data_IF_627994049485
#
_entry.id   IF_627994049485
#
_cell.length_a   1.000
_cell.length_b   1.000
_cell.length_c   1.000
_cell.angle_alpha   90.00
_cell.angle_beta   90.00
_cell.angle_gamma   90.00
#
_symmetry.space_group_name_H-M   'P 1'
#
loop_
_entity.id
_entity.type
_entity.pdbx_description
1 polymer ?
#
# COMPACT_ATOMS: atom_id res chain seq x y z
N UNK A 1 -70.34 13.98 11.65
CA UNK A 1 -69.54 14.36 10.17
C UNK A 1 -68.10 14.06 10.38
N UNK A 2 -67.33 13.12 10.28
CA UNK A 2 -66.28 12.67 10.94
C UNK A 2 -65.43 13.65 9.26
N UNK A 3 -64.71 14.63 9.93
CA UNK A 3 -63.32 15.39 8.91
C UNK A 3 -62.12 14.12 8.93
N UNK A 4 -62.29 13.70 7.66
CA UNK A 4 -60.44 13.58 7.18
C UNK A 4 -59.71 14.02 6.99
N UNK A 5 -58.35 14.23 7.84
CA UNK A 5 -57.82 15.18 7.75
C UNK A 5 -56.23 14.79 6.91
N UNK A 6 -56.28 14.72 5.80
CA UNK A 6 -54.65 13.97 4.63
C UNK A 6 -54.22 15.33 4.53
N UNK A 7 -52.67 14.76 5.73
CA UNK A 7 -51.35 15.02 5.82
C UNK A 7 -50.24 14.53 4.22
N UNK A 8 -50.42 15.72 3.25
CA UNK A 8 -49.77 15.19 2.61
C UNK A 8 -48.29 15.96 2.70
N UNK A 9 -47.41 15.04 2.84
CA UNK A 9 -46.04 15.05 3.06
C UNK A 9 -45.11 15.51 1.39
N UNK A 10 -44.31 16.57 1.66
CA UNK A 10 -44.06 16.56 0.29
C UNK A 10 -42.83 15.88 0.27
N UNK A 11 -42.42 14.87 -1.02
CA UNK A 11 -42.10 13.94 -1.22
C UNK A 11 -40.57 15.23 -1.50
N UNK A 12 -39.76 15.79 -0.86
CA UNK A 12 -38.33 16.51 -1.45
C UNK A 12 -37.39 15.61 -1.85
N UNK A 13 -37.43 15.93 -3.20
CA UNK A 13 -36.40 15.25 -4.27
C UNK A 13 -34.80 15.91 -3.75
N UNK A 14 -34.38 15.31 -2.57
CA UNK A 14 -33.00 15.79 -2.42
C UNK A 14 -32.08 14.88 -4.03
N UNK A 15 -31.85 15.81 -4.90
CA UNK A 15 -31.14 15.64 -5.80
C UNK A 15 -29.55 14.56 -5.39
N UNK A 16 -29.57 13.21 -5.81
CA UNK A 16 -28.85 12.17 -5.68
C UNK A 16 -27.49 13.11 -6.27
N UNK A 17 -26.39 13.42 -5.80
CA UNK A 17 -25.12 13.91 -6.31
C UNK A 17 -24.51 12.90 -6.55
N UNK A 18 -24.96 12.65 -7.55
CA UNK A 18 -24.31 11.68 -8.57
C UNK A 18 -22.37 11.72 -8.11
N UNK A 19 -22.25 10.28 -7.47
CA UNK A 19 -20.81 10.02 -6.76
C UNK A 19 -20.00 10.45 -8.34
N UNK A 20 -19.32 11.48 -8.51
CA UNK A 20 -17.83 11.41 -9.06
C UNK A 20 -17.18 10.32 -9.47
N UNK A 21 -17.41 9.46 -10.12
CA UNK A 21 -16.36 8.09 -9.49
C UNK A 21 -14.86 9.00 -9.53
N UNK A 22 -14.53 8.61 -8.31
CA UNK A 22 -13.14 9.41 -7.61
C UNK A 22 -11.56 8.16 -8.30
N UNK A 23 -12.25 6.82 -8.84
CA UNK A 23 -10.94 6.52 -9.50
C UNK A 23 -11.15 7.55 -10.57
N UNK A 24 -9.73 8.01 -10.31
CA UNK A 24 -8.84 8.36 -11.79
C UNK A 24 -8.01 7.31 -12.68
N UNK A 25 -8.55 6.97 -13.59
CA UNK A 25 -8.10 6.31 -14.68
C UNK A 25 -6.14 6.46 -14.91
N UNK A 26 -5.71 5.61 -14.07
CA UNK A 26 -4.47 5.69 -14.01
C UNK A 26 -3.68 5.98 -15.50
N UNK A 27 -2.78 6.80 -15.43
CA UNK A 27 -2.47 7.25 -16.54
C UNK A 27 -2.09 6.05 -17.51
N UNK A 28 -1.70 6.06 -18.65
CA UNK A 28 -1.88 5.24 -19.99
C UNK A 28 -0.41 4.27 -19.75
N UNK A 29 0.87 4.82 -18.85
CA UNK A 29 1.57 4.57 -18.67
C UNK A 29 1.99 3.60 -17.44
N UNK A 30 1.18 3.84 -16.08
CA UNK A 30 0.83 3.22 -14.82
C UNK A 30 -0.21 1.90 -16.15
N UNK A 31 -1.23 1.93 -16.70
CA UNK A 31 -1.78 0.42 -17.29
C UNK A 31 -1.31 -0.23 -18.12
N UNK A 32 -0.12 0.26 -18.39
CA UNK A 32 0.77 -0.37 -19.61
C UNK A 32 1.79 -1.33 -18.11
N UNK A 33 2.09 -0.82 -17.41
CA UNK A 33 3.13 -1.45 -15.99
C UNK A 33 2.07 -2.55 -15.67
N UNK A 34 0.56 -2.21 -15.57
CA UNK A 34 0.02 -3.25 -14.72
C UNK A 34 -0.59 -4.04 -16.19
N UNK A 35 -0.88 -3.88 -16.97
CA UNK A 35 -0.87 -5.20 -17.45
C UNK A 35 0.57 -6.08 -18.40
N UNK A 36 1.73 -6.00 -18.10
CA UNK A 36 2.88 -6.33 -17.85
C UNK A 36 2.80 -7.21 -17.04
N UNK A 37 2.86 -6.53 -15.84
CA UNK A 37 3.03 -7.08 -14.47
C UNK A 37 1.87 -9.08 -14.34
N UNK A 38 0.40 -7.99 -14.90
CA UNK A 38 -0.68 -9.44 -15.24
C UNK A 38 -0.21 -10.29 -16.04
N UNK A 39 0.76 -9.95 -17.27
CA UNK A 39 0.81 -11.11 -18.09
C UNK A 39 2.28 -11.68 -17.94
N UNK A 40 2.87 -10.89 -16.98
CA UNK A 40 4.16 -11.85 -16.00
C UNK A 40 3.74 -12.68 -15.10
N UNK A 41 2.44 -12.45 -14.44
CA UNK A 41 2.69 -13.82 -12.90
C UNK A 41 1.21 -14.36 -13.71
N UNK A 42 1.70 -15.78 -14.18
CA UNK A 42 0.53 -16.99 -14.27
C UNK A 42 0.58 -17.85 -12.58
N UNK A 43 0.96 -17.22 -11.64
CA UNK A 43 1.09 -18.09 -10.47
C UNK A 43 -0.04 -17.90 -9.49
N UNK A 44 -0.96 -18.73 -9.44
CA UNK A 44 -1.85 -18.93 -8.45
C UNK A 44 -1.40 -18.74 -6.85
N UNK A 45 -0.19 -17.80 -6.67
CA UNK A 45 0.04 -17.12 -4.83
C UNK A 45 -1.07 -15.97 -4.93
N UNK A 46 -1.29 -15.67 -3.70
CA UNK A 46 -2.13 -14.39 -3.35
C UNK A 46 -0.92 -13.40 -3.61
N UNK A 47 -1.00 -12.62 -4.77
CA UNK A 47 -0.70 -11.79 -5.11
C UNK A 47 -1.18 -10.28 -4.83
N UNK A 48 -0.67 -9.85 -3.80
CA UNK A 48 -1.45 -8.34 -3.10
C UNK A 48 -1.20 -7.34 -3.76
N UNK A 49 -1.91 -7.27 -5.33
CA UNK A 49 -1.72 -6.04 -6.39
C UNK A 49 -2.44 -5.04 -5.85
N UNK A 50 -3.05 -4.80 -4.60
CA UNK A 50 -3.36 -3.42 -4.12
C UNK A 50 -1.67 -3.03 -3.44
N UNK A 51 -1.18 -3.75 -2.95
CA UNK A 51 0.29 -3.23 -2.14
C UNK A 51 1.61 -2.17 -3.09
N UNK A 52 0.99 -2.78 -4.25
CA UNK A 52 2.23 -2.42 -5.37
C UNK A 52 1.58 -1.15 -6.34
N UNK A 53 0.04 -1.40 -6.51
CA UNK A 53 -0.40 -0.30 -6.75
C UNK A 53 -0.77 0.60 -6.02
N UNK A 54 -1.10 0.70 -4.83
CA UNK A 54 -0.63 1.76 -3.90
C UNK A 54 0.88 2.68 -3.56
N UNK A 55 1.76 1.41 -3.78
CA UNK A 55 3.13 2.18 -3.78
C UNK A 55 3.28 2.93 -4.99
N UNK A 56 2.96 2.38 -5.96
CA UNK A 56 2.95 3.30 -7.37
C UNK A 56 2.08 4.71 -7.70
N UNK A 57 1.05 4.50 -6.87
CA UNK A 57 0.09 5.43 -6.57
C UNK A 57 1.11 6.72 -5.88
N UNK A 58 1.32 6.36 -4.83
CA UNK A 58 1.90 7.32 -3.93
C UNK A 58 2.85 7.85 -4.40
N UNK A 59 3.97 7.17 -5.34
CA UNK A 59 4.87 7.94 -6.06
C UNK A 59 4.68 8.66 -7.37
N UNK A 60 3.23 8.87 -7.83
CA UNK A 60 3.29 9.63 -8.55
C UNK A 60 2.81 11.11 -8.08
N UNK A 61 2.04 10.83 -6.78
CA UNK A 61 2.24 12.31 -5.83
C UNK A 61 2.95 12.60 -5.27
N UNK A 62 4.22 11.61 -4.80
CA UNK A 62 5.52 12.01 -3.93
C UNK A 62 6.40 11.66 -4.62
N UNK A 63 6.76 12.24 -6.33
CA UNK A 63 8.11 11.49 -6.90
C UNK A 63 9.60 11.41 -6.69
N UNK A 64 10.22 10.31 -6.71
CA UNK A 64 11.22 9.60 -6.40
C UNK A 64 12.53 10.82 -6.89
N UNK A 65 13.51 11.83 -6.15
CA UNK A 65 14.38 12.87 -6.48
C UNK A 65 15.42 11.75 -7.02
N UNK A 66 15.82 12.10 -8.59
CA UNK A 66 16.71 10.87 -8.68
C UNK A 66 18.18 11.58 -7.96
N UNK A 67 18.37 12.65 -8.21
CA UNK A 67 19.70 13.05 -7.18
C UNK A 67 19.85 12.72 -5.62
N UNK A 68 19.36 12.72 -5.35
CA UNK A 68 19.22 12.08 -4.08
C UNK A 68 18.60 10.89 -3.23
N UNK A 69 18.32 10.10 -4.64
CA UNK A 69 17.91 8.50 -4.45
C UNK A 69 19.10 7.40 -4.06
N UNK A 70 18.52 6.85 -3.40
CA UNK A 70 19.84 5.50 -3.23
C UNK A 70 19.55 4.41 -3.76
N UNK A 71 19.91 3.23 -3.90
CA UNK A 71 19.69 2.24 -4.44
C UNK A 71 18.19 1.45 -4.25
N UNK A 72 18.36 1.58 -2.68
CA UNK A 72 17.00 0.96 -2.08
C UNK A 72 15.85 1.36 -2.55
N UNK A 73 16.22 2.89 -2.95
CA UNK A 73 15.04 4.09 -3.18
C UNK A 73 13.97 3.97 -5.22
N UNK A 74 15.33 3.36 -5.63
CA UNK A 74 15.49 2.93 -7.11
C UNK A 74 14.73 1.82 -7.00
N UNK A 75 15.00 1.01 -6.15
CA UNK A 75 14.55 -0.87 -5.93
C UNK A 75 13.26 -1.26 -5.74
N UNK A 76 12.51 0.31 -4.98
CA UNK A 76 11.01 0.09 -4.42
C UNK A 76 10.47 0.72 -5.77
N UNK A 77 11.20 1.14 -6.73
CA UNK A 77 9.81 1.49 -7.65
C UNK A 77 9.46 0.42 -8.65
N UNK A 78 10.64 -0.90 -8.58
CA UNK A 78 10.15 -2.28 -9.09
C UNK A 78 9.98 -1.82 -10.46
N UNK A 79 10.34 -1.02 -11.54
CA UNK A 79 10.43 -0.97 -12.58
C UNK A 79 11.38 -0.94 -13.34
N UNK A 80 12.63 -0.69 -12.48
CA UNK A 80 14.34 -0.82 -13.29
C UNK A 80 14.71 -1.72 -12.73
N UNK A 81 15.90 -2.75 -13.68
CA UNK A 81 16.35 -3.76 -13.16
C UNK A 81 17.71 -3.15 -12.38
N UNK A 82 18.59 -4.06 -11.08
CA UNK A 82 19.34 -4.24 -10.78
C UNK A 82 20.77 -3.44 -11.83
N UNK A 83 20.75 -3.95 -12.86
CA UNK A 83 21.37 -3.09 -13.80
C UNK A 83 21.62 -1.39 -14.03
N UNK A 84 19.67 -1.21 -14.89
CA UNK A 84 19.74 0.17 -14.95
C UNK A 84 19.65 0.98 -13.22
N UNK A 85 19.78 0.60 -12.58
CA UNK A 85 20.00 1.34 -11.22
C UNK A 85 21.58 1.59 -10.77
N UNK A 86 22.22 0.77 -11.00
CA UNK A 86 23.66 0.84 -10.77
C UNK A 86 24.17 1.47 -12.11
N UNK A 87 23.79 1.60 -13.76
CA UNK A 87 24.47 2.55 -14.33
C UNK A 87 23.78 3.78 -14.11
N UNK A 88 22.80 4.20 -13.65
CA UNK A 88 21.96 5.43 -13.14
C UNK A 88 23.38 5.92 -12.16
N UNK A 89 23.20 5.16 -10.60
CA UNK A 89 24.29 5.49 -9.84
C UNK A 89 25.26 5.64 -10.29
N UNK A 90 26.23 5.06 -11.47
CA UNK A 90 27.56 5.08 -11.83
C UNK A 90 27.75 6.86 -12.53
N UNK A 91 26.53 7.09 -13.61
CA UNK A 91 26.33 7.85 -14.41
C UNK A 91 26.22 9.43 -13.32
N UNK A 92 25.55 9.16 -12.19
CA UNK A 92 25.68 10.37 -11.38
C UNK A 92 26.92 10.71 -10.74
N UNK A 93 27.57 9.68 -10.21
CA UNK A 93 28.92 9.52 -9.78
C UNK A 93 29.81 10.47 -10.76
N UNK A 94 29.97 10.12 -11.96
CA UNK A 94 30.50 10.44 -12.84
C UNK A 94 30.13 12.03 -13.61
N UNK A 95 29.24 12.47 -13.61
CA UNK A 95 28.58 14.02 -14.32
C UNK A 95 27.98 14.61 -13.18
N UNK A 96 28.33 13.91 -11.69
CA UNK A 96 27.13 15.26 -10.95
C UNK A 96 25.81 14.54 -10.99
N UNK A 97 24.86 15.97 -10.19
CA UNK A 97 23.54 15.97 -10.09
C UNK A 97 22.82 16.27 -11.50
N UNK A 98 21.71 15.57 -12.19
CA UNK A 98 21.13 15.22 -13.10
C UNK A 98 20.55 16.79 -13.27
N UNK A 99 20.82 17.49 -14.50
CA UNK A 99 20.33 18.81 -14.65
C UNK A 99 19.10 18.81 -15.28
N UNK A 100 18.80 17.95 -15.62
CA UNK A 100 17.90 17.68 -16.60
C UNK A 100 17.33 16.37 -16.39
N UNK A 101 15.56 15.90 -16.81
CA UNK A 101 15.78 14.63 -16.60
C UNK A 101 15.56 13.93 -17.98
N UNK A 102 15.79 14.27 -18.71
CA UNK A 102 16.15 14.11 -20.25
C UNK A 102 17.49 13.37 -20.07
N UNK A 103 18.39 13.65 -19.37
CA UNK A 103 19.91 12.92 -19.46
C UNK A 103 19.40 11.54 -19.15
N UNK A 104 18.21 10.92 -18.56
CA UNK A 104 17.92 9.85 -18.49
C UNK A 104 18.94 9.06 -19.99
N UNK A 105 18.61 9.34 -20.92
CA UNK A 105 18.97 8.81 -22.17
C UNK A 105 20.61 8.74 -22.68
N UNK A 106 21.30 9.05 -21.36
CA UNK A 106 22.50 9.37 -21.79
C UNK A 106 23.11 7.85 -20.84
N UNK A 107 22.13 6.97 -20.03
CA UNK A 107 22.40 6.40 -18.95
C UNK A 107 22.56 4.77 -20.51
N UNK A 108 23.71 4.30 -20.55
CA UNK A 108 23.51 3.22 -21.65
C UNK A 108 22.18 1.60 -21.96
N UNK A 109 21.96 1.50 -20.36
CA UNK A 109 20.78 0.50 -20.43
C UNK A 109 19.75 0.76 -20.05
N UNK A 110 19.30 2.39 -20.45
CA UNK A 110 18.00 2.99 -20.13
C UNK A 110 17.71 3.30 -21.84
N UNK A 111 16.57 2.27 -22.23
CA UNK A 111 15.54 3.01 -23.94
C UNK A 111 14.87 3.68 -22.99
N UNK A 112 13.92 4.30 -24.43
CA UNK A 112 12.92 4.96 -24.32
C UNK A 112 11.41 4.67 -24.09
N UNK A 113 11.60 3.38 -23.75
CA UNK A 113 10.58 2.87 -22.82
C UNK A 113 11.03 2.76 -21.76
N UNK A 114 11.83 2.23 -21.18
CA UNK A 114 11.89 2.25 -19.51
C UNK A 114 11.88 3.93 -19.57
N UNK A 115 12.39 4.58 -19.58
CA UNK A 115 12.54 6.26 -19.46
C UNK A 115 10.97 6.33 -19.37
N UNK A 116 10.25 6.37 -20.48
CA UNK A 116 8.54 6.50 -20.35
C UNK A 116 7.91 5.68 -19.19
N UNK A 117 8.58 4.61 -18.90
CA UNK A 117 8.12 4.03 -17.76
C UNK A 117 7.77 4.69 -16.14
N UNK A 118 9.29 5.07 -16.29
CA UNK A 118 9.84 5.98 -14.80
C UNK A 118 9.31 6.96 -14.51
N UNK A 119 9.41 8.23 -15.86
CA UNK A 119 9.24 9.12 -15.96
C UNK A 119 7.84 9.72 -14.88
N UNK A 120 6.54 8.99 -15.33
CA UNK A 120 5.52 9.61 -13.72
C UNK A 120 5.87 9.58 -12.03
N UNK A 121 6.80 8.96 -11.72
CA UNK A 121 7.36 8.52 -10.22
C UNK A 121 8.54 9.32 -10.12
N UNK A 122 9.10 9.78 -10.90
CA UNK A 122 10.93 10.49 -10.68
C UNK A 122 10.75 11.64 -11.15
N UNK A 123 11.55 12.98 -10.23
CA UNK A 123 12.14 13.99 -10.62
C UNK A 123 13.36 14.34 -10.50
N UNK A 124 14.24 15.34 -11.06
CA UNK A 124 15.49 15.79 -10.86
C UNK A 124 15.78 17.05 -10.22
N UNK A 125 14.58 17.40 -9.43
CA UNK A 125 14.25 19.05 -8.79
C UNK A 125 13.11 19.15 -7.59
N UNK A 126 13.88 18.34 -6.79
CA UNK A 126 13.31 18.99 -5.49
C UNK A 126 13.69 19.96 -4.79
N UNK A 127 12.72 21.08 -4.71
CA UNK A 127 13.51 22.39 -3.67
C UNK A 127 14.07 22.00 -2.57
N UNK A 128 15.27 22.86 -2.11
CA UNK A 128 16.09 22.39 -1.24
C UNK A 128 15.79 22.74 0.49
N UNK A 129 13.74 22.57 0.35
CA UNK A 129 12.92 22.30 1.68
C UNK A 129 12.61 21.19 2.00
N UNK A 130 12.74 19.81 1.36
CA UNK A 130 12.89 18.37 2.16
C UNK A 130 13.93 18.14 2.77
N UNK A 131 14.67 18.98 3.45
CA UNK A 131 16.65 18.52 4.17
C UNK A 131 15.98 18.60 5.33
N UNK A 132 15.32 19.82 5.87
CA UNK A 132 15.27 20.23 7.23
C UNK A 132 13.57 20.17 7.71
N UNK A 133 12.89 19.24 7.85
CA UNK A 133 11.92 18.90 8.58
C UNK A 133 11.64 18.58 9.61
N UNK A 134 11.04 19.03 10.14
CA UNK A 134 10.76 18.74 11.26
C UNK A 134 9.51 17.74 11.96
N UNK A 135 9.93 16.63 12.63
CA UNK A 135 9.17 15.15 12.82
C UNK A 135 7.44 15.63 12.81
N UNK A 136 7.49 16.67 14.15
CA UNK A 136 6.06 17.80 14.34
C UNK A 136 5.53 17.79 13.30
N UNK A 137 6.30 18.51 12.12
CA UNK A 137 5.30 18.94 10.54
C UNK A 137 5.04 17.65 9.74
N UNK A 138 5.73 16.65 9.73
CA UNK A 138 5.47 15.62 9.24
C UNK A 138 4.64 15.30 9.31
N UNK A 139 4.49 14.97 11.04
CA UNK A 139 3.15 14.55 11.51
C UNK A 139 2.07 15.41 11.34
N UNK A 140 2.00 16.39 10.59
CA UNK A 140 0.73 17.52 10.55
C UNK A 140 0.86 17.62 9.65
N UNK A 141 1.23 17.23 7.75
CA UNK A 141 1.38 17.83 6.79
C UNK A 141 1.51 16.51 5.92
N UNK A 142 0.82 15.17 6.36
CA UNK A 142 1.26 14.05 5.82
C UNK A 142 -0.47 14.00 5.16
N UNK A 143 -0.49 12.60 4.58
CA UNK A 143 -1.50 11.96 3.76
C UNK A 143 -2.00 11.00 4.49
N UNK A 144 -3.63 11.00 5.30
CA UNK A 144 -3.67 10.00 6.18
C UNK A 144 -5.08 9.39 4.98
N UNK A 145 -4.62 7.99 4.89
CA UNK A 145 -5.54 7.13 4.52
C UNK A 145 -6.53 5.93 5.45
N UNK A 146 -7.73 6.06 5.52
CA UNK A 146 -8.67 5.01 6.58
C UNK A 146 -9.35 4.40 5.82
N UNK A 147 -9.30 3.25 6.42
CA UNK A 147 -10.31 2.54 5.30
C UNK A 147 -10.74 1.76 6.26
N UNK A 148 -12.49 1.55 6.00
CA UNK A 148 -13.16 1.01 6.90
C UNK A 148 -13.66 -0.04 5.83
N UNK A 149 -13.67 -1.73 6.26
CA UNK A 149 -14.42 -2.91 5.59
C UNK A 149 -15.42 -3.41 6.36
N UNK A 150 -17.00 -3.66 6.07
CA UNK A 150 -18.00 -4.53 7.11
C UNK A 150 -18.19 -5.40 5.51
N UNK A 151 -18.20 -6.44 6.17
CA UNK A 151 -18.46 -7.86 5.11
C UNK A 151 -18.78 -8.71 6.08
N UNK A 152 -20.53 -9.18 5.42
CA UNK A 152 -21.11 -10.26 6.04
C UNK A 152 -21.73 -11.27 4.89
N UNK A 153 -22.37 -12.67 5.62
CA UNK A 153 -22.87 -13.75 4.63
C UNK A 153 -24.22 -13.29 5.10
N UNK A 154 -25.33 -13.25 4.06
CA UNK A 154 -26.62 -13.05 4.02
C UNK A 154 -27.21 -13.95 4.46
N UNK A 155 -26.95 -14.99 3.50
CA UNK A 155 -27.69 -16.33 3.93
C UNK A 155 -27.29 -16.94 5.54
N UNK A 156 -28.00 -17.51 6.16
CA UNK A 156 -28.27 -18.35 7.50
C UNK A 156 -27.20 -19.29 7.89
N UNK A 157 -26.03 -19.21 8.35
CA UNK A 157 -25.00 -20.12 7.94
C UNK A 157 -25.41 -21.25 9.35
N UNK A 158 -25.10 -23.10 9.03
CA UNK A 158 -25.24 -23.62 10.28
C UNK A 158 -24.70 -23.20 11.78
N UNK A 159 -23.69 -22.64 11.49
CA UNK A 159 -22.51 -22.33 12.66
C UNK A 159 -23.50 -20.81 13.35
N UNK A 160 -24.35 -20.53 13.25
CA UNK A 160 -25.12 -19.72 13.66
C UNK A 160 -26.87 -19.84 14.01
N UNK A 161 -27.15 -20.93 13.78
CA UNK A 161 -28.76 -21.45 13.62
C UNK A 161 -28.37 -22.03 15.07
N UNK A 162 -29.97 -22.26 15.65
CA UNK A 162 -29.83 -23.37 16.95
C UNK A 162 -29.74 -24.46 16.53
N UNK A 163 -29.51 -24.82 17.67
CA UNK A 163 -28.63 -26.48 18.36
C UNK A 163 -30.35 -27.06 18.02
N UNK A 164 -30.54 -28.24 17.23
CA UNK A 164 -31.76 -29.36 16.87
C UNK A 164 -31.56 -30.18 18.25
N UNK A 165 -32.39 -30.69 18.91
CA UNK A 165 -32.55 -31.52 20.30
C UNK A 165 -31.45 -32.70 20.05
N UNK A 166 -30.27 -32.99 20.38
CA UNK A 166 -29.05 -33.73 20.59
C UNK A 166 -28.32 -33.76 19.63
N UNK A 167 -27.76 -32.54 19.29
CA UNK A 167 -26.79 -32.07 18.58
C UNK A 167 -25.56 -31.56 19.27
N UNK A 168 -24.77 -32.28 19.84
CA UNK A 168 -23.17 -31.76 20.56
C UNK A 168 -22.71 -31.00 19.34
N UNK A 169 -22.79 -29.65 18.80
CA UNK A 169 -21.40 -29.02 17.92
C UNK A 169 -21.51 -27.64 18.79
N UNK A 170 -20.23 -27.29 18.64
CA UNK A 170 -19.65 -25.83 18.87
C UNK A 170 -19.92 -25.26 17.77
N UNK A 171 -21.22 -23.97 18.43
CA UNK A 171 -21.26 -22.79 18.03
C UNK A 171 -20.27 -21.69 17.77
N UNK A 172 -20.97 -20.38 16.97
CA UNK A 172 -19.81 -19.18 17.19
C UNK A 172 -21.01 -18.45 18.72
N UNK A 173 -19.60 -17.96 19.38
CA UNK A 173 -20.23 -16.92 20.64
C UNK A 173 -20.86 -15.49 19.97
N UNK A 174 -20.14 -14.91 18.88
CA UNK A 174 -20.29 -13.62 18.55
C UNK A 174 -21.22 -13.40 17.04
N UNK A 175 -21.04 -12.08 16.05
CA UNK A 175 -22.13 -12.22 14.90
C UNK A 175 -20.90 -12.50 13.69
N UNK A 176 -22.16 -13.19 12.66
CA UNK A 176 -21.36 -12.80 11.58
C UNK A 176 -20.84 -11.73 10.64
N UNK A 177 -20.87 -10.79 11.33
CA UNK A 177 -20.23 -9.96 10.79
C UNK A 177 -18.51 -9.93 10.72
N UNK A 178 -17.69 -9.39 9.60
CA UNK A 178 -16.39 -9.01 9.65
C UNK A 178 -16.41 -7.70 9.60
N UNK A 179 -15.50 -7.05 10.49
CA UNK A 179 -14.95 -5.46 10.61
C UNK A 179 -13.50 -5.81 10.03
N UNK A 180 -12.81 -4.62 9.37
CA UNK A 180 -11.54 -3.91 8.87
C UNK A 180 -11.43 -3.12 8.75
N UNK A 181 -10.52 -2.69 9.59
CA UNK A 181 -10.08 -1.24 9.92
C UNK A 181 -8.63 -0.82 9.93
N UNK A 182 -8.17 0.01 8.79
CA UNK A 182 -6.76 0.40 8.92
C UNK A 182 -6.88 1.76 8.57
N UNK A 183 -6.15 2.22 9.34
CA UNK A 183 -5.35 3.52 9.27
C UNK A 183 -4.04 3.92 9.30
N UNK A 184 -3.53 5.08 8.04
CA UNK A 184 -2.30 5.04 7.75
C UNK A 184 -1.94 6.26 7.45
N UNK A 185 -0.90 7.07 8.05
CA UNK A 185 -0.40 8.27 7.61
C UNK A 185 0.75 7.88 6.91
N UNK A 186 0.80 8.84 5.93
CA UNK A 186 2.62 8.64 5.21
C UNK A 186 2.73 10.25 5.28
N UNK A 187 3.89 10.73 5.26
CA UNK A 187 4.50 11.48 4.70
C UNK A 187 5.63 11.31 3.72
N UNK A 188 5.37 11.72 2.84
CA UNK A 188 6.59 11.44 1.38
C UNK A 188 7.19 9.77 1.90
N UNK A 189 8.31 9.39 1.42
CA UNK A 189 9.30 8.67 1.48
C UNK A 189 9.71 8.58 3.21
N UNK A 190 9.29 9.30 4.06
CA UNK A 190 10.33 9.54 5.12
C UNK A 190 9.60 9.02 6.38
N UNK A 191 8.19 8.92 6.61
CA UNK A 191 7.62 9.25 7.79
C UNK A 191 6.32 8.16 7.19
N UNK A 192 6.40 7.02 8.00
CA UNK A 192 5.14 6.13 7.85
C UNK A 192 4.23 5.87 9.29
N UNK A 193 3.21 5.62 9.82
CA UNK A 193 2.97 5.03 10.76
C UNK A 193 1.48 4.78 10.52
N UNK A 194 1.02 3.64 11.05
CA UNK A 194 -0.70 2.89 10.67
C UNK A 194 -0.86 2.08 11.90
N UNK A 195 -2.44 1.77 11.96
CA UNK A 195 -2.76 1.15 13.05
C UNK A 195 -4.08 0.44 11.58
N UNK A 196 -3.58 -0.93 12.17
CA UNK A 196 -4.77 -2.31 11.26
C UNK A 196 -5.48 -2.61 12.45
N UNK A 197 -6.75 -3.26 12.76
CA UNK A 197 -7.40 -3.94 13.34
C UNK A 197 -8.76 -4.94 12.44
N UNK A 198 -8.54 -6.15 13.00
CA UNK A 198 -9.57 -6.92 12.37
C UNK A 198 -10.67 -7.72 13.21
N UNK A 199 -11.44 -7.87 12.56
CA UNK A 199 -12.82 -8.85 13.69
C UNK A 199 -12.91 -9.87 12.77
N UNK A 200 -12.99 -11.05 13.08
CA UNK A 200 -13.11 -12.12 12.52
C UNK A 200 -14.85 -12.31 12.39
N UNK A 201 -15.41 -13.27 11.77
CA UNK A 201 -16.67 -13.86 12.04
C UNK A 201 -16.86 -14.74 12.89
N UNK A 202 -17.93 -14.67 13.75
CA UNK A 202 -18.57 -15.43 14.76
C UNK A 202 -17.83 -15.28 16.02
N UNK A 203 -17.10 -14.25 16.42
CA UNK A 203 -16.48 -13.47 17.29
C UNK A 203 -17.09 -12.66 17.69
N UNK A 204 -17.24 -12.95 19.51
CA UNK A 204 -18.02 -11.72 20.53
C UNK A 204 -17.18 -10.55 20.04
N UNK A 205 -17.88 -9.55 20.49
CA UNK A 205 -17.44 -7.79 20.11
C UNK A 205 -17.76 -7.14 21.32
N UNK A 206 -16.68 -6.31 22.18
CA UNK A 206 -16.85 -5.61 23.34
C UNK A 206 -17.99 -6.71 24.06
N UNK A 207 -18.05 -7.72 24.31
CA UNK A 207 -18.91 -8.65 24.69
C UNK A 207 -18.15 -10.11 25.39
N UNK A 208 -18.69 -10.24 26.46
CA UNK A 208 -18.17 -12.16 26.82
C UNK A 208 -17.38 -12.11 26.98
N UNK A 209 -16.55 -13.32 26.22
CA UNK A 209 -15.15 -13.44 26.64
C UNK A 209 -13.85 -12.51 25.15
N UNK A 210 -14.57 -11.62 24.65
CA UNK A 210 -13.59 -11.01 23.94
C UNK A 210 -14.42 -9.45 24.46
N UNK A 211 -13.20 -8.74 25.44
CA UNK A 211 -14.27 -7.37 26.06
C UNK A 211 -13.04 -6.44 25.68
N UNK A 212 -12.06 -7.26 24.55
CA UNK A 212 -11.23 -5.56 23.89
C UNK A 212 -11.53 -5.35 22.40
N UNK A 213 -12.64 -5.88 21.56
CA UNK A 213 -13.16 -5.63 20.44
C UNK A 213 -12.79 -6.49 19.37
N UNK A 214 -11.30 -6.21 18.71
CA UNK A 214 -11.36 -6.79 17.69
C UNK A 214 -9.96 -7.69 18.28
N UNK A 215 -10.23 -8.88 17.31
CA UNK A 215 -9.47 -10.10 17.75
C UNK A 215 -7.41 -9.78 17.19
N UNK A 216 -7.77 -8.94 15.68
CA UNK A 216 -6.37 -8.61 15.71
C UNK A 216 -6.06 -7.45 15.73
N UNK A 217 -4.98 -6.65 16.18
CA UNK A 217 -4.45 -5.53 16.02
C UNK A 217 -2.63 -5.52 15.88
N UNK A 218 -2.73 -4.49 14.44
CA UNK A 218 -1.18 -4.38 14.26
C UNK A 218 -0.80 -2.58 14.31
N UNK A 219 0.29 -2.26 14.89
CA UNK A 219 0.98 -1.12 14.46
C UNK A 219 2.04 -1.05 14.32
N UNK A 220 2.66 0.16 13.23
CA UNK A 220 3.60 0.16 12.87
C UNK A 220 4.13 1.92 12.90
N UNK A 221 5.51 2.06 13.15
CA UNK A 221 6.12 3.70 13.09
C UNK A 221 7.34 3.60 12.59
N UNK A 222 7.60 4.43 11.24
CA UNK A 222 8.42 3.83 10.26
C UNK A 222 9.49 5.16 10.03
N UNK A 223 10.83 5.69 10.30
CA UNK A 223 11.11 7.06 9.95
C UNK A 223 12.19 6.09 9.03
N UNK A 224 12.27 7.34 7.99
CA UNK A 224 13.53 7.31 7.52
C UNK A 224 14.64 8.07 6.92
N UNK A 225 15.72 8.30 7.22
CA UNK A 225 16.61 8.92 6.55
C UNK A 225 16.69 10.82 7.32
N UNK A 226 16.31 10.75 8.66
CA UNK A 226 16.10 11.85 9.97
C UNK A 226 17.10 12.48 10.01
N UNK A 227 18.52 11.85 10.19
CA UNK A 227 19.57 12.23 9.99
C UNK A 227 20.90 11.62 9.22
N UNK A 228 22.24 11.74 8.73
CA UNK A 228 23.23 11.06 8.39
C UNK A 228 23.77 10.26 9.40
N UNK A 229 23.00 9.72 10.17
CA UNK A 229 23.68 9.07 11.28
C UNK A 229 22.71 7.58 11.27
N UNK A 230 21.14 7.96 11.38
CA UNK A 230 19.86 7.36 11.17
C UNK A 230 19.44 7.47 10.06
N UNK A 231 19.64 6.19 9.65
CA UNK A 231 19.34 5.69 8.32
C UNK A 231 18.37 5.59 8.15
N UNK A 232 17.39 4.91 9.10
CA UNK A 232 15.80 3.90 9.63
C UNK A 232 15.90 3.75 10.68
N UNK A 233 14.30 3.85 11.46
CA UNK A 233 14.00 3.28 12.88
C UNK A 233 12.56 2.90 12.03
N UNK A 234 12.93 1.55 12.94
CA UNK A 234 11.11 0.83 12.64
C UNK A 234 10.63 0.36 14.02
N UNK A 235 9.66 0.38 14.17
CA UNK A 235 9.08 0.75 15.52
C UNK A 235 7.53 -0.32 15.41
N UNK A 236 7.20 -1.48 15.89
CA UNK A 236 5.99 -2.46 15.59
C UNK A 236 6.18 -3.65 14.68
N UNK A 237 4.87 -3.50 13.47
CA UNK A 237 5.00 -4.68 12.76
C UNK A 237 5.54 -4.41 12.02
N UNK A 238 6.82 -5.47 11.10
CA UNK A 238 7.99 -4.97 10.06
C UNK A 238 8.06 -5.95 9.34
N UNK A 239 8.20 -6.42 8.40
CA UNK A 239 8.57 -7.26 7.18
C UNK A 239 10.01 -6.54 7.24
N UNK A 240 10.90 -7.65 7.27
CA UNK A 240 12.24 -7.57 7.16
C UNK A 240 13.17 -8.74 6.39
N UNK A 241 13.32 -8.11 5.25
CA UNK A 241 14.06 -8.32 4.16
C UNK A 241 15.88 -8.18 4.05
N UNK A 242 16.45 -9.36 4.46
CA UNK A 242 17.94 -9.51 4.54
C UNK A 242 18.06 -10.80 3.47
N UNK A 243 19.45 -10.77 2.60
CA UNK A 243 19.88 -11.73 1.90
C UNK A 243 18.89 -12.89 1.94
N UNK A 244 18.21 -12.33 0.44
CA UNK A 244 17.36 -13.15 -0.43
C UNK A 244 17.88 -14.94 -0.68
N UNK A 245 16.98 -15.81 -0.04
CA UNK A 245 17.45 -17.21 0.21
C UNK A 245 18.57 -17.56 0.91
N UNK A 246 18.98 -16.52 2.28
CA UNK A 246 20.43 -17.02 3.02
C UNK A 246 19.47 -16.22 4.47
N UNK A 247 19.06 -15.53 4.67
CA UNK A 247 18.94 -15.32 6.50
C UNK A 247 17.41 -15.12 5.91
N UNK A 248 16.72 -13.90 5.90
CA UNK A 248 15.73 -13.91 6.12
C UNK A 248 14.92 -12.90 4.87
N UNK A 249 13.86 -13.78 4.20
CA UNK A 249 12.95 -12.84 2.92
C UNK A 249 11.74 -12.38 3.22
N UNK A 250 10.81 -11.55 3.19
CA UNK A 250 9.64 -11.60 3.46
C UNK A 250 8.83 -10.72 2.08
N UNK A 251 9.73 -10.47 1.07
CA UNK A 251 9.39 -10.13 -0.13
C UNK A 251 8.41 -10.99 -1.04
N UNK A 252 8.07 -10.44 -1.90
CA UNK A 252 6.90 -11.13 -2.41
C UNK A 252 8.23 -11.25 -4.22
N UNK A 253 8.10 -12.75 -4.70
CA UNK A 253 9.10 -12.81 -5.28
C UNK A 253 7.79 -13.81 -6.80
N UNK A 254 7.93 -12.84 -7.77
CA UNK A 254 7.11 -13.00 -9.08
C UNK A 254 8.47 -14.22 -9.49
N UNK A 255 7.04 -15.23 -10.36
CA UNK A 255 7.69 -16.15 -10.82
C UNK A 255 8.76 -16.33 -12.50
N UNK A 256 9.04 -16.92 -12.94
CA UNK A 256 9.55 -16.96 -14.07
C UNK A 256 8.10 -15.28 -14.86
N UNK A 257 9.57 -14.48 -15.41
CA UNK A 257 9.09 -13.26 -16.32
C UNK A 257 9.71 -13.22 -17.51
N UNK A 258 9.24 -12.59 -18.35
CA UNK A 258 9.72 -12.00 -19.72
C UNK A 258 11.37 -11.53 -19.37
N UNK A 259 11.06 -10.91 -18.28
CA UNK A 259 12.12 -9.51 -17.62
C UNK A 259 13.31 -10.75 -17.08
N UNK A 260 14.46 -11.19 -18.00
CA UNK A 260 14.96 -12.49 -17.65
C UNK A 260 16.21 -11.20 -17.04
N UNK A 261 16.61 -10.46 -16.85
CA UNK A 261 17.07 -9.30 -15.89
C UNK A 261 17.34 -9.16 -14.79
N UNK A 262 15.59 -9.12 -14.49
CA UNK A 262 15.39 -9.29 -13.03
C UNK A 262 15.13 -10.73 -12.20
N UNK A 263 16.18 -11.27 -12.18
CA UNK A 263 16.75 -12.66 -11.53
C UNK A 263 16.63 -12.21 -9.39
N UNK A 264 17.07 -10.77 -9.32
CA UNK A 264 17.29 -10.86 -7.96
C UNK A 264 16.33 -9.93 -7.68
N UNK A 265 15.30 -10.55 -6.06
CA UNK A 265 14.10 -10.07 -6.14
C UNK A 265 14.93 -8.96 -5.10
N UNK A 266 14.58 -7.61 -5.12
CA UNK A 266 14.88 -7.02 -4.09
C UNK A 266 13.43 -6.24 -3.80
N UNK A 267 13.78 -6.74 -2.34
CA UNK A 267 12.85 -6.04 -1.64
C UNK A 267 13.60 -4.83 -0.40
N UNK A 268 12.67 -4.13 0.18
CA UNK A 268 13.65 -3.10 1.01
C UNK A 268 13.81 -3.67 2.60
N UNK A 269 14.82 -3.27 2.84
CA UNK A 269 15.37 -4.00 3.94
C UNK A 269 14.13 -4.26 4.74
N UNK A 270 13.88 -3.33 5.19
CA UNK A 270 12.81 -3.25 6.45
C UNK A 270 11.31 -2.09 5.62
N UNK A 271 10.31 -2.94 5.29
CA UNK A 271 9.04 -2.62 5.33
C UNK A 271 7.82 -2.41 6.30
N UNK A 272 6.72 -1.62 6.28
CA UNK A 272 6.25 -1.56 7.36
C UNK A 272 4.87 -2.68 6.75
N UNK A 273 4.80 -3.62 7.71
CA UNK A 273 3.70 -4.11 7.83
C UNK A 273 2.33 -3.44 7.91
N UNK A 274 1.25 -4.16 6.82
CA UNK A 274 0.19 -2.81 6.45
C UNK A 274 -1.08 -4.37 6.09
N UNK A 275 -0.55 -5.60 6.37
CA UNK A 275 -1.28 -6.24 5.86
C UNK A 275 -2.07 -7.18 7.59
N UNK A 276 -2.88 -8.14 6.91
CA UNK A 276 -3.60 -8.84 7.73
C UNK A 276 -3.37 -10.16 8.31
N UNK A 277 -2.29 -10.69 7.03
CA UNK A 277 -2.10 -12.33 6.62
C UNK A 277 -1.35 -12.90 8.56
N UNK A 278 -1.59 -13.67 8.98
CA UNK A 278 -0.73 -14.11 10.15
C UNK A 278 0.19 -15.01 9.03
#
# INVERSE_FOLDING_TARGET
MKRLVLFLLPFSSLPALAQVDSLQQPPDATQQVIEDFLQNTESEGDFDFNTVFEELQFYQENPIDLNEAGEEDLQSLQLLSDIQILELLNYRRMAGDLISIYELQAIPSFDLLTIRRILPYVTVDKGIDDYQLSIPRMLAEGQNELYLRWSRIVEEQKGYSPLEEGQTAQRYLGDPNQFYLRFKHAYSNKLSYGITAEKDRGEEFFAGSNKQGFDFYSAHLFIKDYNRTIKAIAIGDYAVSFGQGLILYSGFGAGKSSYVMNIKRSARVLRPYTSVNE
#
